data_IF_508907122807
#
_entry.id   IF_508907122807
#
_cell.length_a   1.000
_cell.length_b   1.000
_cell.length_c   1.000
_cell.angle_alpha   90.00
_cell.angle_beta   90.00
_cell.angle_gamma   90.00
#
_symmetry.space_group_name_H-M   'P 1'
#
loop_
_entity.id
_entity.type
_entity.pdbx_description
1 polymer ?
#
# COMPACT_ATOMS: atom_id res chain seq x y z
N UNK A 1 -33.59 15.65 -30.13
CA UNK A 1 -32.65 16.34 -29.37
C UNK A 1 -31.71 16.68 -28.24
N UNK A 2 -31.59 15.73 -27.19
CA UNK A 2 -31.62 16.23 -26.10
C UNK A 2 -31.10 14.72 -25.53
N UNK A 3 -29.49 14.30 -25.38
CA UNK A 3 -29.05 13.38 -24.95
C UNK A 3 -29.13 12.71 -24.03
N UNK A 4 -29.43 11.11 -23.93
CA UNK A 4 -29.40 10.18 -23.14
C UNK A 4 -28.51 9.38 -23.18
N UNK A 5 -27.08 9.57 -22.64
CA UNK A 5 -25.68 8.75 -22.46
C UNK A 5 -24.91 9.13 -21.22
N UNK A 6 -25.44 9.34 -20.18
CA UNK A 6 -24.40 9.23 -18.80
C UNK A 6 -24.99 8.68 -17.66
N UNK A 7 -25.50 7.30 -17.70
CA UNK A 7 -25.65 6.42 -16.29
C UNK A 7 -24.60 5.20 -16.09
N UNK A 8 -23.68 4.88 -16.57
CA UNK A 8 -23.04 3.53 -16.72
C UNK A 8 -21.74 3.76 -15.77
N UNK A 9 -21.04 5.32 -16.31
CA UNK A 9 -19.61 5.44 -15.75
C UNK A 9 -19.47 6.04 -14.65
N UNK A 10 -20.45 6.69 -13.52
CA UNK A 10 -20.74 7.23 -12.16
C UNK A 10 -20.77 5.64 -11.25
N UNK A 11 -20.44 4.71 -11.10
CA UNK A 11 -20.58 3.45 -10.23
C UNK A 11 -19.73 3.44 -10.39
N UNK A 12 -18.33 3.51 -10.56
CA UNK A 12 -16.94 2.78 -10.77
C UNK A 12 -16.16 3.74 -10.26
N UNK A 13 -16.67 5.42 -10.46
CA UNK A 13 -15.55 6.46 -10.21
C UNK A 13 -15.43 6.56 -9.15
N UNK A 14 -17.01 6.49 -8.86
CA UNK A 14 -17.37 6.77 -6.73
C UNK A 14 -16.72 6.10 -5.58
N UNK A 15 -16.32 4.97 -6.55
CA UNK A 15 -15.50 4.04 -5.66
C UNK A 15 -14.23 3.89 -5.24
N UNK A 16 -13.78 4.77 -6.58
CA UNK A 16 -12.26 5.10 -6.70
C UNK A 16 -11.68 6.40 -5.90
N UNK A 17 -13.09 7.43 -5.72
CA UNK A 17 -13.03 8.59 -5.19
C UNK A 17 -13.18 8.47 -3.70
N UNK A 18 -13.56 7.16 -3.11
CA UNK A 18 -13.68 7.09 -1.81
C UNK A 18 -12.54 6.97 -1.22
N UNK A 19 -11.43 5.67 -2.20
CA UNK A 19 -10.56 5.34 -1.98
C UNK A 19 -9.11 5.91 -1.79
N UNK A 20 -9.43 6.68 -2.73
CA UNK A 20 -8.29 7.71 -2.62
C UNK A 20 -8.69 9.09 -1.81
N UNK A 21 -9.82 9.60 -1.05
CA UNK A 21 -10.16 10.13 0.25
C UNK A 21 -9.36 9.41 1.26
N UNK A 22 -9.61 8.10 1.63
CA UNK A 22 -9.43 7.35 2.52
C UNK A 22 -7.42 7.14 2.23
N UNK A 23 -6.74 6.98 1.68
CA UNK A 23 -5.58 7.30 0.94
C UNK A 23 -4.49 8.50 1.32
N UNK A 24 -5.97 9.53 0.99
CA UNK A 24 -5.08 11.12 1.41
C UNK A 24 -5.29 11.52 2.84
N UNK A 25 -6.49 10.83 4.17
CA UNK A 25 -6.48 10.87 4.44
C UNK A 25 -5.47 9.79 5.98
N UNK A 26 -4.88 8.88 5.46
CA UNK A 26 -3.91 8.18 6.00
C UNK A 26 -2.67 9.15 5.58
N UNK A 27 -2.27 9.50 4.32
CA UNK A 27 -1.22 10.41 4.33
C UNK A 27 -1.21 11.52 5.15
N UNK A 28 -2.38 12.30 5.11
CA UNK A 28 -2.12 13.60 6.36
C UNK A 28 -1.69 12.79 7.68
N UNK A 29 -2.47 11.67 8.07
CA UNK A 29 -2.45 11.17 9.55
C UNK A 29 -0.74 11.30 9.56
N UNK A 30 -0.01 10.57 8.56
CA UNK A 30 1.45 10.09 8.55
C UNK A 30 2.00 11.07 8.27
N UNK A 31 1.95 12.27 7.87
CA UNK A 31 2.45 13.53 7.48
C UNK A 31 2.21 13.91 9.31
N UNK A 32 0.95 14.22 9.91
CA UNK A 32 1.03 14.86 11.41
C UNK A 32 1.67 13.88 12.56
N UNK A 33 1.62 12.73 11.91
CA UNK A 33 2.21 11.80 13.04
C UNK A 33 3.89 12.08 13.37
N UNK A 34 4.50 12.11 12.27
CA UNK A 34 6.09 12.65 11.82
C UNK A 34 5.79 13.86 12.88
N UNK A 35 5.33 14.82 12.79
CA UNK A 35 5.52 16.06 13.44
C UNK A 35 5.16 16.11 15.38
N UNK A 36 4.69 14.95 15.72
CA UNK A 36 4.54 14.78 16.98
C UNK A 36 5.86 13.89 17.85
N UNK A 37 6.92 14.34 18.29
CA UNK A 37 8.08 14.04 19.00
C UNK A 37 7.57 13.09 19.88
N UNK A 38 6.61 12.73 20.57
CA UNK A 38 6.67 11.57 21.05
C UNK A 38 6.17 10.54 20.81
N UNK A 39 5.68 10.52 19.42
CA UNK A 39 5.93 8.82 18.94
C UNK A 39 7.15 8.51 18.67
N UNK A 40 8.06 8.55 18.80
CA UNK A 40 9.69 8.23 18.56
C UNK A 40 9.88 6.94 18.66
N UNK A 41 9.46 6.28 19.57
CA UNK A 41 10.07 4.38 19.78
C UNK A 41 9.00 4.00 18.29
N UNK A 42 7.60 4.24 18.36
CA UNK A 42 6.84 3.52 17.73
C UNK A 42 6.28 4.14 16.20
N UNK A 43 6.89 5.37 15.79
CA UNK A 43 6.87 5.81 14.82
C UNK A 43 7.09 5.09 13.77
N UNK A 44 8.64 4.40 13.59
CA UNK A 44 9.40 3.51 13.24
C UNK A 44 8.13 2.12 12.76
N UNK A 45 7.83 1.88 13.09
CA UNK A 45 6.69 0.58 12.59
C UNK A 45 5.30 0.97 12.37
N UNK A 46 4.80 2.21 12.71
CA UNK A 46 3.56 2.35 12.58
C UNK A 46 3.77 3.46 10.84
N UNK A 47 4.72 3.67 10.71
CA UNK A 47 5.08 4.74 9.44
C UNK A 47 5.22 3.10 8.24
N UNK A 48 5.62 2.21 8.94
CA UNK A 48 6.28 0.90 8.12
C UNK A 48 4.45 0.33 7.32
N UNK A 49 3.88 -0.17 8.60
CA UNK A 49 2.37 -0.44 8.48
C UNK A 49 1.62 0.80 8.03
N UNK A 50 1.68 2.04 8.18
CA UNK A 50 0.76 2.73 6.96
C UNK A 50 1.10 2.93 5.71
N UNK A 51 2.59 2.49 5.49
CA UNK A 51 2.98 2.29 3.86
C UNK A 51 2.70 1.38 3.48
N UNK A 52 2.80 -0.18 4.11
CA UNK A 52 2.22 -1.34 3.65
C UNK A 52 0.76 -1.10 3.22
N UNK A 53 -0.28 -0.93 4.41
CA UNK A 53 -1.54 -0.65 4.27
C UNK A 53 -1.82 0.28 2.96
N UNK A 54 -0.94 1.44 2.18
CA UNK A 54 -1.04 2.33 0.71
C UNK A 54 -1.09 1.60 0.49
N UNK A 55 -0.04 0.86 0.08
CA UNK A 55 0.41 -0.10 -0.75
C UNK A 55 -0.32 -0.76 -1.42
N UNK A 56 -0.76 -1.76 -0.34
CA UNK A 56 -2.33 -2.62 -0.44
C UNK A 56 -3.17 -1.93 -1.31
N UNK A 57 -3.67 -0.84 -0.27
CA UNK A 57 -5.26 0.02 -0.75
C UNK A 57 -4.95 -0.16 -2.28
N UNK A 58 -3.82 0.81 -2.97
CA UNK A 58 -3.26 1.24 -4.30
C UNK A 58 -3.29 0.22 -5.11
N UNK A 59 -2.68 -1.08 -4.75
CA UNK A 59 -2.41 -2.39 -5.45
C UNK A 59 -3.96 -2.94 -5.44
N UNK A 60 -4.90 -3.13 -4.89
CA UNK A 60 -6.16 -3.48 -4.67
C UNK A 60 -7.23 -2.77 -5.61
N UNK A 61 -7.27 -1.75 -5.46
CA UNK A 61 -7.81 -0.61 -5.96
C UNK A 61 -7.77 -0.06 -6.97
N UNK A 62 -6.61 0.99 -7.25
CA UNK A 62 -6.05 1.56 -8.45
C UNK A 62 -5.33 0.56 -9.61
N UNK A 63 -4.52 -0.25 -8.72
CA UNK A 63 -3.93 -1.41 -9.56
C UNK A 63 -5.12 -2.18 -10.80
N UNK A 64 -6.19 -1.81 -10.31
CA UNK A 64 -7.04 -2.70 -10.76
C UNK A 64 -7.65 -4.24 -10.55
N UNK A 65 -6.51 -4.92 -9.46
CA UNK A 65 -6.43 -6.54 -9.05
C UNK A 65 -7.61 -7.24 -8.68
N UNK A 66 -8.68 -6.22 -7.95
CA UNK A 66 -9.66 -6.64 -7.52
C UNK A 66 -10.91 -6.67 -8.51
N UNK A 67 -10.74 -6.27 -9.65
CA UNK A 67 -11.76 -6.32 -10.62
C UNK A 67 -11.09 -7.31 -12.03
N UNK A 68 -9.80 -7.53 -11.75
CA UNK A 68 -8.98 -8.16 -13.44
C UNK A 68 -8.48 -9.43 -12.80
N UNK A 69 -7.80 -10.26 -14.28
CA UNK A 69 -7.92 -11.63 -13.90
C UNK A 69 -6.55 -11.73 -12.73
N UNK A 70 -6.61 -12.97 -12.53
CA UNK A 70 -5.56 -13.90 -11.72
C UNK A 70 -4.39 -13.67 -12.08
N UNK A 71 -4.29 -13.70 -13.16
CA UNK A 71 -2.98 -13.66 -13.91
C UNK A 71 -2.03 -12.39 -13.86
N UNK A 72 -2.90 -10.89 -13.62
CA UNK A 72 -2.17 -9.61 -13.31
C UNK A 72 -2.03 -9.56 -11.52
N UNK A 73 -2.73 -9.98 -10.93
CA UNK A 73 -2.57 -10.18 -10.04
C UNK A 73 -0.96 -11.26 -9.66
N UNK A 74 -1.10 -12.40 -10.11
CA UNK A 74 0.12 -13.07 -10.54
C UNK A 74 1.82 -12.75 -10.42
N UNK A 75 1.26 -11.96 -11.62
CA UNK A 75 2.34 -10.79 -12.18
C UNK A 75 3.11 -9.89 -11.37
N UNK A 76 2.18 -9.28 -10.59
CA UNK A 76 2.02 -8.20 -9.78
C UNK A 76 3.09 -8.85 -8.12
N UNK A 77 2.08 -10.06 -7.46
CA UNK A 77 2.72 -10.28 -6.23
C UNK A 77 3.78 -11.41 -6.40
N UNK A 78 3.66 -12.17 -7.71
CA UNK A 78 4.92 -12.82 -7.95
C UNK A 78 6.21 -12.14 -7.55
N UNK A 79 6.98 -10.81 -8.48
CA UNK A 79 8.16 -10.07 -8.26
C UNK A 79 7.89 -9.33 -6.60
N UNK A 80 7.23 -9.27 -6.27
CA UNK A 80 6.85 -8.76 -4.79
C UNK A 80 7.38 -9.32 -3.62
N UNK A 81 6.44 -11.10 -3.59
CA UNK A 81 7.17 -11.63 -2.56
C UNK A 81 8.65 -12.19 -3.00
N UNK A 82 9.14 -11.90 -4.16
CA UNK A 82 10.73 -12.43 -4.45
C UNK A 82 11.65 -11.41 -4.17
N UNK A 83 11.09 -10.29 -4.25
CA UNK A 83 12.20 -9.20 -3.66
C UNK A 83 12.17 -8.38 -2.65
N UNK A 84 10.83 -9.28 -1.46
CA UNK A 84 10.80 -9.42 -0.13
C UNK A 84 11.28 -10.13 0.23
N UNK A 85 11.91 -11.51 -0.23
CA UNK A 85 12.17 -12.58 0.22
C UNK A 85 13.45 -12.46 -0.18
N UNK A 86 14.38 -11.97 -1.07
CA UNK A 86 15.63 -11.37 -1.38
C UNK A 86 16.05 -10.30 -0.11
N UNK A 87 15.27 -9.11 -0.55
CA UNK A 87 15.24 -8.22 0.62
C UNK A 87 15.71 -8.60 2.09
N UNK A 88 14.73 -9.77 2.80
CA UNK A 88 14.88 -10.27 4.32
C UNK A 88 16.21 -10.74 4.52
N UNK A 89 16.63 -12.10 2.73
CA UNK A 89 17.31 -12.80 2.43
C UNK A 89 18.70 -12.06 3.02
N UNK A 90 18.99 -10.73 2.44
CA UNK A 90 19.92 -9.67 2.28
C UNK A 90 20.04 -9.49 3.51
N UNK A 91 19.01 -9.33 4.28
CA UNK A 91 19.13 -8.65 6.20
C UNK A 91 19.80 -9.37 6.76
N UNK A 92 19.32 -11.15 6.52
CA UNK A 92 19.78 -12.18 7.49
C UNK A 92 21.19 -12.44 6.86
N UNK A 93 21.74 -12.04 6.00
CA UNK A 93 23.23 -12.63 5.16
C UNK A 93 24.29 -11.98 6.09
N UNK A 94 24.04 -10.82 6.14
CA UNK A 94 24.83 -9.77 6.91
C UNK A 94 26.04 -10.67 8.35
N UNK A 95 24.99 -11.57 9.11
CA UNK A 95 25.63 -12.46 10.19
C UNK A 95 24.86 -11.55 11.31
N UNK A 96 24.91 -10.07 11.44
CA UNK A 96 25.27 -10.00 12.17
C UNK A 96 24.08 -8.86 13.01
N UNK A 97 23.10 -9.88 12.59
CA UNK A 97 21.55 -9.35 12.43
C UNK A 97 21.16 -11.15 13.62
N UNK A 98 21.91 -12.15 13.33
CA UNK A 98 21.86 -13.24 14.46
C UNK A 98 23.14 -13.13 15.41
N UNK A 99 24.38 -12.32 15.37
CA UNK A 99 25.37 -12.50 16.29
C UNK A 99 25.26 -11.36 17.12
N UNK A 100 24.09 -10.11 16.98
CA UNK A 100 23.46 -9.13 18.16
C UNK A 100 23.03 -9.99 19.22
N UNK A 101 22.48 -11.06 19.39
CA UNK A 101 21.90 -11.49 20.41
C UNK A 101 22.61 -12.88 20.95
N UNK A 102 24.27 -11.90 21.28
CA UNK A 102 24.99 -13.40 21.82
C UNK A 102 25.97 -12.50 22.67
#
# INVERSE_FOLDING_TARGET
MGDHRQEGAHASAWTYIKVALVLTGVTTLEVGAIYIRQLTPIIVPLLLALSAAKFALVVLFYMHLRYDSRVLTLLFVGPLVLASGIAIALMTLSGDFLVFGR
#
